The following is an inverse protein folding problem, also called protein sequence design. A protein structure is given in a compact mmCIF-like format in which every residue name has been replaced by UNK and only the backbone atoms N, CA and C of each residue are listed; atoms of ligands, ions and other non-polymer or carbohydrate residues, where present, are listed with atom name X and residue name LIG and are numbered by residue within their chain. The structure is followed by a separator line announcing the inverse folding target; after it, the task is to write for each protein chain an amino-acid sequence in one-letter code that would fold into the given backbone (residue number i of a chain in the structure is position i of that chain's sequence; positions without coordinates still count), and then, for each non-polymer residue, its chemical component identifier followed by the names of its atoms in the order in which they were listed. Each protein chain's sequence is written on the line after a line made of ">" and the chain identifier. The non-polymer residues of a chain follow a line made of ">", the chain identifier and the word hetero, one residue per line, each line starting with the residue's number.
data_IF_425286953287
#
_entry.id   IF_425286953287
#
_cell.length_a   1.000
_cell.length_b   1.000
_cell.length_c   1.000
_cell.angle_alpha   90.00
_cell.angle_beta   90.00
_cell.angle_gamma   90.00
#
_symmetry.space_group_name_H-M   'P 1'
#
loop_
_entity.id
_entity.type
_entity.pdbx_description
1 polymer ?
#
# COMPACT_ATOMS: atom_id res chain seq x y z
N UNK A 1 -22.19 12.20 150.43
CA UNK A 1 -21.55 13.01 150.82
C UNK A 1 -21.37 13.91 149.08
N UNK A 2 -21.87 15.11 149.06
CA UNK A 2 -22.28 16.08 147.79
C UNK A 2 -20.85 16.23 147.41
N UNK A 3 -20.42 16.10 146.16
CA UNK A 3 -19.18 16.60 145.50
C UNK A 3 -18.56 18.15 145.86
N UNK A 4 -17.61 18.00 146.23
CA UNK A 4 -17.32 19.63 146.41
C UNK A 4 -16.88 20.47 145.64
N UNK A 5 -17.48 21.42 145.45
CA UNK A 5 -17.45 23.16 144.54
C UNK A 5 -15.95 22.60 143.52
N UNK A 6 -15.17 22.86 144.03
CA UNK A 6 -13.73 22.87 143.25
C UNK A 6 -13.57 21.20 142.62
N UNK A 7 -14.36 19.80 142.57
CA UNK A 7 -13.95 19.20 142.09
C UNK A 7 -14.70 19.29 141.02
N UNK A 8 -15.94 20.21 141.13
CA UNK A 8 -16.82 20.06 139.90
C UNK A 8 -16.52 21.03 138.82
N UNK A 9 -15.59 22.21 139.39
CA UNK A 9 -15.30 23.03 138.90
C UNK A 9 -13.74 22.82 137.72
N UNK A 10 -13.05 22.06 138.48
CA UNK A 10 -12.05 21.75 137.76
C UNK A 10 -12.52 20.52 136.42
N UNK A 11 -13.51 19.89 136.82
CA UNK A 11 -14.11 18.94 135.87
C UNK A 11 -14.79 19.49 134.17
N UNK A 12 -15.25 20.63 135.14
CA UNK A 12 -15.89 21.90 133.95
C UNK A 12 -15.29 22.35 132.75
N UNK A 13 -13.77 22.96 133.35
CA UNK A 13 -12.84 23.65 132.51
C UNK A 13 -11.90 21.93 132.02
N UNK A 14 -11.90 21.37 132.75
CA UNK A 14 -11.21 19.98 131.79
C UNK A 14 -11.89 19.54 130.65
N UNK A 15 -13.38 19.42 130.95
CA UNK A 15 -13.79 18.75 129.28
C UNK A 15 -14.28 19.89 128.72
N UNK A 16 -14.44 21.28 128.82
CA UNK A 16 -13.69 22.62 127.94
C UNK A 16 -12.47 22.14 127.50
N UNK A 17 -12.17 22.42 127.66
CA UNK A 17 -10.23 22.10 127.03
C UNK A 17 -10.48 21.00 126.60
N UNK A 18 -10.96 19.68 126.58
CA UNK A 18 -10.80 18.61 126.36
C UNK A 18 -11.52 18.60 124.43
N UNK A 19 -12.39 19.57 124.59
CA UNK A 19 -13.26 19.95 123.38
C UNK A 19 -12.51 20.79 122.64
N UNK A 20 -11.86 21.92 123.21
CA UNK A 20 -11.14 23.06 122.68
C UNK A 20 -9.73 22.69 121.57
N UNK A 21 -9.21 21.55 122.36
CA UNK A 21 -8.02 21.23 122.10
C UNK A 21 -8.07 20.40 120.56
N UNK A 22 -9.23 19.68 120.19
CA UNK A 22 -9.54 19.64 118.85
C UNK A 22 -9.88 20.17 117.49
N UNK A 23 -10.23 21.37 117.83
CA UNK A 23 -10.35 22.54 117.01
C UNK A 23 -8.97 23.78 116.79
N UNK A 24 -7.87 23.41 117.43
CA UNK A 24 -7.24 24.21 117.42
C UNK A 24 -5.75 23.92 116.20
N UNK A 25 -6.04 25.16 115.36
CA UNK A 25 -5.17 24.85 114.17
C UNK A 25 -3.56 24.51 114.86
N UNK A 26 -2.57 24.32 114.10
CA UNK A 26 -1.01 23.85 114.43
C UNK A 26 0.04 24.78 113.00
N UNK A 27 -0.97 24.68 112.11
CA UNK A 27 0.47 24.97 110.87
C UNK A 27 0.87 26.40 110.99
N UNK A 28 0.58 27.17 111.57
CA UNK A 28 1.22 28.63 111.91
C UNK A 28 2.64 28.63 112.73
N UNK A 29 2.49 27.76 113.52
CA UNK A 29 3.68 27.11 114.64
C UNK A 29 4.48 25.67 114.20
N UNK A 30 4.41 25.15 112.88
CA UNK A 30 4.94 23.92 112.60
C UNK A 30 6.33 23.98 112.78
N UNK A 31 6.82 24.71 112.20
CA UNK A 31 8.43 24.80 113.01
C UNK A 31 9.05 25.03 114.13
N UNK A 32 8.21 26.05 114.92
CA UNK A 32 8.71 26.38 115.71
C UNK A 32 8.49 25.46 116.79
N UNK A 33 9.57 26.29 118.17
CA UNK A 33 9.50 25.22 119.48
C UNK A 33 8.95 26.58 120.65
N UNK A 34 8.92 25.86 121.64
CA UNK A 34 8.61 26.75 122.75
C UNK A 34 9.17 25.90 124.30
N UNK A 35 8.99 26.68 125.01
CA UNK A 35 10.04 26.05 126.61
C UNK A 35 10.91 26.96 126.95
N UNK A 36 11.58 26.70 127.56
CA UNK A 36 13.20 27.13 128.40
C UNK A 36 13.86 26.69 127.72
N UNK A 37 14.18 25.21 127.21
CA UNK A 37 14.83 24.74 126.59
C UNK A 37 14.19 24.10 124.70
N UNK A 38 13.16 24.64 124.31
CA UNK A 38 13.06 24.97 122.99
C UNK A 38 12.22 23.28 123.16
N UNK A 39 11.95 22.48 124.23
CA UNK A 39 11.39 21.00 124.37
C UNK A 39 10.34 20.52 123.70
N UNK A 40 9.19 21.51 123.60
CA UNK A 40 7.84 21.63 122.62
C UNK A 40 7.83 21.93 121.47
N UNK A 41 7.23 20.69 120.64
CA UNK A 41 6.08 22.06 119.46
C UNK A 41 4.89 21.87 119.87
N UNK A 42 4.28 22.98 119.09
CA UNK A 42 3.21 23.13 119.48
C UNK A 42 2.05 22.44 119.36
N UNK A 43 2.41 20.92 118.47
CA UNK A 43 1.40 19.74 118.31
C UNK A 43 1.79 18.80 119.91
N UNK A 44 3.45 19.00 120.14
CA UNK A 44 3.71 18.58 121.36
C UNK A 44 2.96 19.00 122.89
N UNK A 45 2.86 20.31 123.25
CA UNK A 45 2.26 21.42 123.96
C UNK A 45 0.99 20.24 123.80
N UNK A 46 0.16 20.50 123.25
CA UNK A 46 -1.49 20.22 122.64
C UNK A 46 -1.41 18.33 123.21
N UNK A 47 -1.14 17.72 123.04
CA UNK A 47 -0.59 16.10 123.05
C UNK A 47 0.14 15.98 124.52
N UNK A 48 0.40 17.19 124.96
CA UNK A 48 1.00 17.07 126.64
C UNK A 48 -0.02 17.76 127.57
N UNK A 49 -1.24 18.86 127.07
CA UNK A 49 -1.98 19.25 127.90
C UNK A 49 -2.86 17.83 127.92
N UNK A 50 -2.94 17.06 127.00
CA UNK A 50 -4.73 16.54 126.57
C UNK A 50 -4.02 15.42 127.40
N UNK A 51 -2.48 14.58 127.50
CA UNK A 51 -2.00 13.67 128.46
C UNK A 51 -2.57 13.85 129.67
N UNK A 52 -2.21 15.22 130.14
CA UNK A 52 -2.44 15.53 131.15
C UNK A 52 -4.18 15.58 131.72
N UNK A 53 -4.86 15.85 130.95
CA UNK A 53 -6.09 15.83 131.16
C UNK A 53 -6.90 14.97 131.40
N UNK A 54 -6.02 13.51 131.32
CA UNK A 54 -6.14 12.16 131.25
C UNK A 54 -5.94 12.16 132.58
N UNK A 55 -4.83 12.60 132.95
CA UNK A 55 -4.55 11.83 134.87
C UNK A 55 -5.28 13.06 135.63
N UNK A 56 -6.05 13.69 135.20
CA UNK A 56 -6.92 14.71 136.27
C UNK A 56 -8.40 13.70 136.13
N UNK A 57 -8.45 13.36 134.61
CA UNK A 57 -9.66 12.60 134.49
C UNK A 57 -9.71 11.36 135.54
N UNK A 58 -8.73 10.88 135.99
CA UNK A 58 -8.30 9.43 136.71
C UNK A 58 -8.77 10.18 138.47
N UNK A 59 -8.22 11.50 138.65
CA UNK A 59 -8.40 12.47 139.95
C UNK A 59 -10.04 11.69 140.21
N UNK A 60 -10.56 13.09 139.18
CA UNK A 60 -11.93 13.38 139.60
C UNK A 60 -13.09 12.12 138.80
N UNK A 61 -12.60 11.05 138.51
CA UNK A 61 -13.63 9.74 138.48
C UNK A 61 -13.63 9.14 140.28
N UNK A 62 -12.49 9.55 141.26
CA UNK A 62 -12.53 9.14 143.14
C UNK A 62 -12.87 10.13 143.44
N UNK A 63 -14.16 11.04 143.57
CA UNK A 63 -14.22 12.43 144.00
C UNK A 63 -13.78 12.30 145.84
N UNK A 64 -14.06 11.07 146.22
CA UNK A 64 -13.95 10.85 147.44
C UNK A 64 -12.52 11.02 148.39
N UNK A 65 -11.87 10.14 147.17
CA UNK A 65 -10.18 9.50 147.53
C UNK A 65 -9.61 11.00 146.74
N UNK A 66 -9.98 11.87 145.96
CA UNK A 66 -9.14 12.73 145.76
C UNK A 66 -9.53 13.94 146.96
N UNK A 67 -10.56 14.37 147.56
CA UNK A 67 -10.45 15.32 148.67
C UNK A 67 -9.69 14.74 149.67
N UNK A 68 -9.81 13.30 150.59
CA UNK A 68 -8.69 12.77 150.97
C UNK A 68 -6.85 12.76 150.51
N UNK A 69 -6.78 12.91 149.46
CA UNK A 69 -5.21 13.48 148.56
C UNK A 69 -5.05 14.87 148.38
N UNK A 70 -5.64 15.57 148.80
CA UNK A 70 -5.86 16.86 148.00
C UNK A 70 -6.17 17.89 149.37
N UNK A 71 -5.66 18.94 149.24
CA UNK A 71 -5.84 20.26 150.35
C UNK A 71 -7.17 20.79 149.32
N UNK A 72 -7.61 21.86 150.00
CA UNK A 72 -8.25 22.99 149.24
C UNK A 72 -7.39 23.92 148.19
N UNK A 73 -6.39 23.97 148.52
CA UNK A 73 -5.19 25.06 147.75
C UNK A 73 -5.13 23.94 146.78
N UNK A 74 -4.22 22.83 147.07
CA UNK A 74 -3.88 22.18 145.61
C UNK A 74 -4.79 21.54 144.43
N UNK A 75 -6.25 21.55 145.11
CA UNK A 75 -7.13 21.56 144.29
C UNK A 75 -7.12 22.71 143.24
N UNK A 76 -7.39 24.11 144.23
CA UNK A 76 -7.66 25.48 143.63
C UNK A 76 -6.26 25.34 142.80
N UNK A 77 -5.04 25.35 142.76
CA UNK A 77 -4.26 25.47 142.29
C UNK A 77 -4.25 24.82 140.79
N UNK A 78 -4.74 23.29 140.58
CA UNK A 78 -5.49 22.63 139.50
C UNK A 78 -6.43 23.04 138.65
N UNK A 79 -7.24 23.69 139.35
CA UNK A 79 -8.29 24.72 138.53
C UNK A 79 -7.98 26.13 137.76
N UNK A 80 -6.80 26.37 138.70
CA UNK A 80 -6.49 28.24 138.00
C UNK A 80 -5.34 27.90 136.52
N UNK A 81 -4.71 26.55 137.03
CA UNK A 81 -3.46 25.94 135.90
C UNK A 81 -4.61 25.41 134.50
N UNK A 82 -6.00 24.75 134.76
CA UNK A 82 -6.78 24.78 133.71
C UNK A 82 -7.51 26.16 133.24
N UNK A 83 -7.64 26.73 133.76
CA UNK A 83 -8.32 28.20 133.37
C UNK A 83 -7.68 28.57 132.29
N UNK A 84 -6.13 28.82 132.75
CA UNK A 84 -4.99 29.43 132.26
C UNK A 84 -4.58 28.99 130.99
N UNK A 85 -4.78 27.10 131.11
CA UNK A 85 -4.18 26.48 129.61
C UNK A 85 -5.52 26.72 128.60
N UNK A 86 -6.72 26.55 129.47
CA UNK A 86 -8.27 27.36 128.38
C UNK A 86 -7.94 28.17 127.57
N UNK A 87 -7.39 29.52 128.47
CA UNK A 87 -7.30 30.76 128.05
C UNK A 87 -6.64 31.10 127.30
N UNK A 88 -5.50 30.38 127.11
CA UNK A 88 -3.85 30.20 125.99
C UNK A 88 -3.65 29.25 125.00
N UNK A 89 -4.52 28.42 124.80
CA UNK A 89 -4.63 26.84 124.34
C UNK A 89 -4.66 27.27 122.78
N UNK A 90 -4.49 28.62 122.10
CA UNK A 90 -4.27 28.73 121.00
C UNK A 90 -3.13 30.07 120.85
N UNK A 91 -2.30 29.55 122.42
CA UNK A 91 -1.26 30.71 121.92
C UNK A 91 0.18 29.89 122.65
N UNK A 92 0.42 29.10 121.96
CA UNK A 92 1.98 28.33 122.46
C UNK A 92 3.25 28.80 123.17
N UNK A 93 2.91 30.35 122.82
CA UNK A 93 4.16 31.14 123.99
C UNK A 93 3.55 31.67 125.20
N UNK A 94 2.70 30.98 125.77
CA UNK A 94 2.02 31.10 127.14
C UNK A 94 1.66 29.89 127.38
N UNK A 95 1.37 29.10 126.64
CA UNK A 95 0.80 27.77 126.77
C UNK A 95 1.70 27.06 127.66
N UNK A 96 3.08 26.66 126.93
CA UNK A 96 4.00 25.96 127.56
C UNK A 96 4.08 26.08 129.38
N UNK A 97 3.97 27.39 129.57
CA UNK A 97 4.37 28.22 131.01
C UNK A 97 3.08 27.49 131.80
N UNK A 98 1.75 27.52 131.84
CA UNK A 98 0.44 27.14 132.48
C UNK A 98 0.50 25.56 132.25
N UNK A 99 0.95 24.91 131.17
CA UNK A 99 1.47 23.30 131.04
C UNK A 99 1.94 22.51 131.76
N UNK A 100 3.29 23.45 132.16
CA UNK A 100 4.26 22.93 133.30
C UNK A 100 3.57 23.66 134.56
N UNK A 101 3.27 24.83 135.00
CA UNK A 101 1.97 24.69 136.43
C UNK A 101 1.10 23.31 136.68
N UNK A 102 0.55 23.57 135.44
CA UNK A 102 -0.20 22.26 135.88
C UNK A 102 0.42 20.79 135.69
N UNK A 103 1.66 20.91 135.54
CA UNK A 103 2.32 19.39 135.95
C UNK A 103 2.96 19.13 137.39
N UNK A 104 3.09 20.76 137.71
CA UNK A 104 3.51 20.83 139.31
C UNK A 104 2.55 20.68 139.88
N UNK A 105 1.06 20.81 139.87
CA UNK A 105 0.23 21.02 140.48
C UNK A 105 -0.61 19.58 140.60
N UNK A 106 -0.12 18.81 139.68
CA UNK A 106 -0.51 16.78 139.34
C UNK A 106 0.49 15.80 139.92
N UNK A 107 1.58 16.60 140.11
CA UNK A 107 2.70 15.46 140.41
C UNK A 107 2.48 14.93 142.21
N UNK A 108 1.79 15.45 142.63
CA UNK A 108 1.92 15.10 144.18
C UNK A 108 1.03 13.83 144.48
N UNK A 109 0.00 13.41 143.24
CA UNK A 109 -1.11 12.56 143.36
C UNK A 109 -0.50 11.22 142.01
N UNK A 110 1.26 11.17 141.85
CA UNK A 110 1.33 9.60 141.49
C UNK A 110 0.99 9.56 140.12
N UNK A 111 0.32 10.00 139.11
CA UNK A 111 -0.98 9.58 139.41
C UNK A 111 -0.33 8.73 137.48
N UNK A 112 0.60 8.91 137.12
CA UNK A 112 1.32 8.55 136.01
C UNK A 112 2.05 6.55 135.97
N UNK A 113 1.88 6.42 137.89
CA UNK A 113 2.31 5.28 138.05
C UNK A 113 0.91 4.11 138.98
N UNK A 114 -0.10 4.69 138.43
CA UNK A 114 -1.72 4.41 138.54
C UNK A 114 -1.88 3.31 137.39
N UNK A 115 -2.05 2.03 138.09
CA UNK A 115 -2.71 0.30 137.39
C UNK A 115 -3.78 0.88 136.00
N UNK A 116 -4.37 1.61 136.07
CA UNK A 116 -5.16 2.26 135.33
C UNK A 116 -4.58 2.94 133.93
N UNK A 117 -3.87 3.83 134.35
CA UNK A 117 -2.71 5.03 133.03
C UNK A 117 -2.03 3.53 132.59
N UNK A 118 -1.59 2.39 132.89
CA UNK A 118 -0.77 1.58 132.44
C UNK A 118 -1.56 0.54 132.04
N UNK A 119 -2.96 0.56 131.57
CA UNK A 119 -3.38 -0.39 130.89
C UNK A 119 -3.90 0.35 129.60
N UNK A 120 -3.95 1.63 129.77
CA UNK A 120 -4.43 2.41 128.79
C UNK A 120 -3.78 2.74 127.55
N UNK A 121 -2.21 2.65 128.48
CA UNK A 121 -1.16 2.50 127.48
C UNK A 121 -0.78 1.14 126.66
N UNK A 122 -1.27 -0.14 127.41
CA UNK A 122 -1.01 -0.89 126.67
C UNK A 122 -2.29 -1.04 125.54
N UNK A 123 -3.40 -0.41 125.75
CA UNK A 123 -4.16 -0.63 124.61
C UNK A 123 -3.93 0.26 123.61
N UNK A 124 -3.27 1.35 123.88
CA UNK A 124 -2.27 2.55 122.77
C UNK A 124 -1.13 1.31 121.87
N UNK A 125 -0.37 0.95 122.44
CA UNK A 125 0.72 0.20 122.01
C UNK A 125 -0.11 -1.40 121.07
N UNK A 126 -1.03 -1.68 121.64
CA UNK A 126 -1.83 -2.59 120.68
C UNK A 126 -2.46 -1.87 119.29
N UNK A 127 -2.62 -0.97 119.26
CA UNK A 127 -3.60 -0.58 118.25
C UNK A 127 -2.31 -0.54 117.22
N UNK A 128 -1.03 0.46 118.02
CA UNK A 128 -0.07 0.92 117.04
C UNK A 128 0.55 -0.55 116.71
N UNK A 129 0.81 -1.66 117.06
CA UNK A 129 1.06 -2.71 116.67
C UNK A 129 -0.20 -3.19 115.53
N UNK A 130 -1.21 -2.89 115.18
CA UNK A 130 -2.05 -3.45 114.56
C UNK A 130 -1.67 -2.92 113.58
N UNK A 131 -1.88 -0.88 113.53
CA UNK A 131 -1.67 -0.13 112.67
C UNK A 131 -0.01 -0.26 112.01
N UNK A 132 1.01 -0.95 112.87
CA UNK A 132 2.12 -1.29 111.81
C UNK A 132 2.15 -2.30 110.56
N UNK A 133 1.04 -3.27 111.27
CA UNK A 133 1.15 -4.41 110.38
C UNK A 133 0.54 -4.01 108.72
N UNK A 134 -1.13 -3.66 109.12
CA UNK A 134 -1.61 -2.93 108.15
C UNK A 134 -0.99 -2.15 107.41
N UNK A 135 -0.17 -0.90 107.63
CA UNK A 135 1.27 -0.59 107.19
C UNK A 135 1.79 -1.54 106.43
N UNK A 136 2.88 -2.67 106.70
CA UNK A 136 3.18 -3.40 106.04
C UNK A 136 2.46 -4.01 105.21
N UNK A 137 1.42 -4.38 105.30
CA UNK A 137 0.73 -5.11 104.52
C UNK A 137 0.63 -3.89 103.56
N UNK A 138 0.10 -3.05 103.41
CA UNK A 138 0.01 -2.15 102.42
C UNK A 138 1.38 -1.74 101.20
N UNK A 139 2.24 -2.03 102.08
CA UNK A 139 3.71 -1.39 101.55
C UNK A 139 4.04 -3.09 100.70
N UNK A 140 3.74 -4.18 100.82
CA UNK A 140 4.04 -5.08 100.34
C UNK A 140 2.95 -5.04 98.77
N UNK A 141 1.41 -4.69 99.23
CA UNK A 141 1.00 -4.93 97.79
C UNK A 141 1.03 -3.79 97.52
N UNK A 142 1.86 -2.71 97.81
CA UNK A 142 2.24 -1.28 96.84
C UNK A 142 3.32 -2.09 95.97
N UNK A 143 4.15 -2.61 96.66
CA UNK A 143 5.56 -3.37 95.78
C UNK A 143 5.02 -4.25 94.79
N UNK A 144 4.27 -5.09 95.14
CA UNK A 144 3.71 -6.03 93.88
C UNK A 144 2.90 -5.34 92.79
N UNK A 145 2.32 -4.51 93.49
CA UNK A 145 1.50 -3.62 92.04
C UNK A 145 2.98 -2.97 91.31
N UNK A 146 3.91 -1.85 92.12
CA UNK A 146 4.94 -1.45 91.36
C UNK A 146 5.86 -2.47 90.05
N UNK A 147 5.92 -4.14 90.30
CA UNK A 147 6.38 -5.08 89.73
C UNK A 147 5.53 -5.26 88.42
N UNK A 148 4.64 -5.23 89.03
CA UNK A 148 3.09 -5.45 87.92
C UNK A 148 3.65 -4.53 87.01
N UNK A 149 3.29 -3.41 87.37
CA UNK A 149 3.68 -1.71 86.19
C UNK A 149 4.84 -2.09 85.49
N UNK A 150 6.24 -2.13 86.35
CA UNK A 150 7.18 -1.98 85.62
C UNK A 150 7.30 -3.56 84.38
N UNK A 151 6.87 -4.45 84.41
CA UNK A 151 6.31 -5.72 83.50
C UNK A 151 5.64 -4.91 82.27
N UNK A 152 4.54 -4.12 82.86
CA UNK A 152 3.78 -3.76 81.92
C UNK A 152 4.27 -2.96 80.96
N UNK A 153 5.25 -2.00 81.43
CA UNK A 153 6.03 -1.09 80.85
C UNK A 153 6.93 -1.32 79.89
N UNK A 154 7.80 -2.41 80.04
CA UNK A 154 8.31 -3.30 79.17
C UNK A 154 7.94 -3.92 78.08
N UNK A 155 6.40 -4.59 78.37
CA UNK A 155 5.74 -5.05 77.02
C UNK A 155 5.05 -3.97 76.72
N UNK A 156 4.68 -2.61 76.62
CA UNK A 156 4.40 -2.01 76.28
C UNK A 156 5.64 -1.32 74.88
N UNK A 157 6.57 -1.47 75.51
CA UNK A 157 7.82 -0.61 75.13
C UNK A 157 8.64 -1.73 73.64
N UNK A 158 8.12 -3.09 74.35
CA UNK A 158 8.54 -3.85 72.75
C UNK A 158 7.29 -3.90 72.07
N UNK A 159 6.00 -3.85 72.02
CA UNK A 159 4.99 -3.47 71.50
C UNK A 159 5.38 -1.82 70.35
N UNK A 160 5.81 -1.30 71.01
CA UNK A 160 5.87 0.24 70.42
C UNK A 160 7.04 -0.22 69.60
N UNK A 161 8.21 -0.82 70.01
CA UNK A 161 9.06 -1.04 68.54
C UNK A 161 8.49 -2.19 67.82
N UNK A 162 7.50 -2.85 68.37
CA UNK A 162 7.07 -3.70 66.75
C UNK A 162 5.94 -3.01 65.70
N UNK A 163 5.38 -1.93 66.55
CA UNK A 163 4.75 -0.85 65.63
C UNK A 163 5.48 0.28 65.14
N UNK A 164 6.80 0.47 65.41
CA UNK A 164 7.62 1.20 64.65
C UNK A 164 8.32 0.68 63.10
N UNK A 165 8.77 -0.47 63.04
CA UNK A 165 8.72 -1.20 61.92
C UNK A 165 8.02 -1.82 61.38
N UNK A 166 6.67 -2.15 61.99
CA UNK A 166 5.68 -2.18 60.99
C UNK A 166 5.07 -0.94 59.77
N UNK A 167 5.59 0.08 60.94
CA UNK A 167 5.02 1.08 59.97
C UNK A 167 6.26 1.75 58.80
N UNK A 168 7.50 1.14 59.08
CA UNK A 168 8.47 1.45 58.30
C UNK A 168 8.09 0.70 56.87
N UNK A 169 8.05 -0.80 57.35
CA UNK A 169 7.39 -1.17 56.51
C UNK A 169 6.21 -1.12 55.68
N UNK A 170 4.79 -0.65 55.91
CA UNK A 170 4.13 -0.11 55.31
C UNK A 170 4.53 1.09 54.72
N UNK A 171 5.39 2.17 54.88
CA UNK A 171 5.95 3.02 54.11
C UNK A 171 6.94 2.60 53.10
N UNK A 172 7.73 1.77 53.22
CA UNK A 172 8.21 1.28 52.07
C UNK A 172 7.08 0.67 50.61
N UNK A 173 6.49 0.12 51.61
CA UNK A 173 4.82 -0.84 50.95
C UNK A 173 4.43 0.17 49.75
N UNK A 174 4.11 1.79 50.55
CA UNK A 174 3.60 2.55 49.87
C UNK A 174 4.58 3.27 49.03
N UNK A 175 6.01 3.86 48.95
CA UNK A 175 6.21 4.45 48.40
C UNK A 175 6.63 3.26 46.56
N UNK A 176 6.90 2.07 47.19
CA UNK A 176 7.04 1.00 46.05
C UNK A 176 5.70 0.57 44.77
N UNK A 177 4.52 0.97 46.07
CA UNK A 177 3.11 1.18 44.90
C UNK A 177 2.98 2.19 44.56
N UNK A 178 3.44 3.22 44.30
CA UNK A 178 3.32 4.64 44.04
C UNK A 178 4.26 4.55 43.18
N UNK A 179 5.57 4.03 42.93
CA UNK A 179 6.49 3.76 41.69
C UNK A 179 5.98 2.62 40.89
N UNK A 180 5.18 1.48 40.96
CA UNK A 180 4.42 0.70 40.20
C UNK A 180 3.59 1.96 39.32
N UNK A 181 2.59 2.93 40.25
CA UNK A 181 1.56 3.53 40.01
C UNK A 181 2.05 4.96 38.22
N UNK A 182 2.98 4.99 38.48
CA UNK A 182 3.82 6.16 37.86
C UNK A 182 3.95 4.93 36.54
N UNK A 183 4.28 3.93 36.40
CA UNK A 183 5.15 2.89 35.55
C UNK A 183 3.99 2.81 34.77
N UNK A 184 3.02 2.45 35.18
CA UNK A 184 1.71 1.94 34.94
C UNK A 184 0.81 3.50 34.03
N UNK A 185 1.26 4.37 34.64
CA UNK A 185 0.55 5.65 33.84
C UNK A 185 1.25 5.82 32.48
N UNK A 186 2.99 5.49 32.92
CA UNK A 186 3.33 6.38 31.57
C UNK A 186 3.14 4.78 30.35
N UNK A 187 3.19 4.00 30.79
CA UNK A 187 2.49 2.87 29.86
C UNK A 187 1.06 3.01 29.21
N UNK A 188 0.28 3.04 29.82
CA UNK A 188 -0.74 4.08 29.63
C UNK A 188 -1.22 4.74 28.74
N UNK A 189 -0.42 5.83 28.59
CA UNK A 189 0.37 6.78 27.55
C UNK A 189 0.54 6.48 26.66
N UNK A 190 1.87 5.55 26.44
CA UNK A 190 2.04 5.11 25.66
C UNK A 190 1.31 3.66 24.82
N UNK A 191 0.20 3.01 25.12
CA UNK A 191 -0.98 2.25 24.79
C UNK A 191 -1.30 3.18 23.97
N UNK A 192 -1.67 4.84 24.33
CA UNK A 192 -2.66 5.79 23.98
C UNK A 192 -2.05 5.92 22.76
N UNK A 193 -0.46 6.19 22.86
CA UNK A 193 -0.28 6.96 21.64
C UNK A 193 0.17 5.66 20.32
N UNK A 194 0.70 4.62 20.60
CA UNK A 194 0.25 3.92 19.77
C UNK A 194 -1.08 3.10 19.04
N UNK A 195 -2.12 3.66 19.97
CA UNK A 195 -3.62 3.70 19.56
C UNK A 195 -3.92 4.42 18.44
N UNK A 196 -3.39 5.76 18.38
CA UNK A 196 -3.30 6.76 17.76
C UNK A 196 -2.59 6.36 16.09
N UNK A 197 -1.53 5.95 16.64
CA UNK A 197 -0.74 5.28 15.39
C UNK A 197 -1.53 4.01 14.58
N UNK A 198 -1.88 3.48 15.39
CA UNK A 198 -2.57 2.10 14.82
C UNK A 198 -3.88 2.95 14.09
N UNK A 199 -4.94 3.64 14.51
CA UNK A 199 -5.69 4.20 13.98
C UNK A 199 -5.21 5.22 12.22
N UNK A 200 -3.80 5.95 12.46
CA UNK A 200 -3.62 6.29 11.34
C UNK A 200 -3.07 5.03 10.02
N UNK A 201 -2.68 4.61 11.09
CA UNK A 201 -2.17 2.91 10.25
C UNK A 201 -3.41 2.48 9.33
N UNK A 202 -4.48 2.14 10.08
CA UNK A 202 -5.96 1.92 9.51
C UNK A 202 -6.55 3.10 8.62
N UNK A 203 -6.57 3.98 8.60
CA UNK A 203 -7.09 4.98 7.45
C UNK A 203 -6.16 4.79 6.31
N UNK A 204 -4.79 4.78 6.40
CA UNK A 204 -4.00 4.57 5.09
C UNK A 204 -3.95 3.24 4.47
N UNK A 205 -4.60 2.24 5.18
CA UNK A 205 -4.78 0.99 4.86
C UNK A 205 -5.93 1.10 3.69
N UNK A 206 -7.32 1.66 4.82
CA UNK A 206 -8.40 1.71 4.03
C UNK A 206 -8.35 2.79 2.33
N UNK A 207 -7.66 3.64 2.85
CA UNK A 207 -6.77 4.58 1.42
C UNK A 207 -6.88 4.06 0.12
N UNK A 208 -5.83 3.04 0.96
CA UNK A 208 -4.82 2.04 -0.03
C UNK A 208 -5.66 1.14 -1.02
N UNK A 209 -6.86 0.55 -0.39
CA UNK A 209 -8.10 -0.89 -0.73
C UNK A 209 -8.55 0.18 -1.31
N UNK A 210 -9.12 1.38 -1.37
CA UNK A 210 -9.90 2.16 -2.70
C UNK A 210 -8.65 1.87 -3.96
N UNK A 211 -7.51 2.72 -3.44
CA UNK A 211 -6.58 3.07 -4.92
C UNK A 211 -6.58 1.07 -5.62
N UNK A 212 -6.58 0.33 -5.02
CA UNK A 212 -6.55 -0.80 -5.20
C UNK A 212 -7.73 -1.41 -6.00
N UNK A 213 -8.98 -1.00 -5.66
CA UNK A 213 -10.36 -1.60 -6.33
C UNK A 213 -10.71 -0.76 -7.23
N UNK A 214 -9.65 1.13 -7.27
CA UNK A 214 -10.16 1.57 -8.46
C UNK A 214 -9.16 0.68 -9.43
N UNK A 215 -8.20 0.18 -9.44
CA UNK A 215 -7.07 -0.04 -9.92
C UNK A 215 -7.62 -1.54 -10.73
N UNK A 216 -7.89 -2.08 -9.78
CA UNK A 216 -8.32 -3.55 -10.21
C UNK A 216 -9.73 -3.36 -11.48
N UNK A 217 -10.60 -2.22 -11.47
CA UNK A 217 -11.84 -1.53 -11.92
C UNK A 217 -11.10 -1.59 -13.39
N UNK A 218 -9.99 -0.26 -13.88
CA UNK A 218 -9.23 -0.08 -14.75
C UNK A 218 -9.03 -1.27 -15.19
N UNK A 219 -8.05 -2.25 -14.60
CA UNK A 219 -7.51 -3.63 -15.61
C UNK A 219 -8.69 -4.29 -16.13
N UNK A 220 -10.04 -4.42 -14.94
CA UNK A 220 -11.03 -4.83 -16.10
C UNK A 220 -11.70 -4.52 -17.48
N UNK A 221 -11.60 -3.08 -17.10
CA UNK A 221 -11.93 -2.51 -18.38
C UNK A 221 -10.85 -2.37 -19.96
N UNK A 222 -10.14 -2.16 -19.35
CA UNK A 222 -8.19 -2.33 -20.45
C UNK A 222 -8.73 -4.02 -20.85
N UNK A 223 -8.91 -4.86 -20.04
CA UNK A 223 -8.80 -6.26 -20.72
C UNK A 223 -10.46 -6.44 -21.76
N UNK A 224 -10.99 -5.48 -21.23
CA UNK A 224 -12.31 -5.86 -22.57
C UNK A 224 -12.12 -5.12 -23.60
N UNK A 225 -11.55 -3.96 -23.26
CA UNK A 225 -10.86 -2.84 -24.44
C UNK A 225 -10.16 -3.81 -25.24
N UNK A 226 -9.17 -4.65 -24.73
CA UNK A 226 -7.79 -5.19 -25.56
C UNK A 226 -8.50 -6.80 -26.26
N UNK A 227 -9.38 -7.31 -25.55
CA UNK A 227 -10.23 -8.45 -26.13
C UNK A 227 -11.07 -7.36 -27.69
N UNK A 228 -12.01 -6.60 -27.61
CA UNK A 228 -12.39 -5.62 -28.64
C UNK A 228 -11.62 -5.68 -29.53
N UNK A 229 -10.43 -4.93 -29.33
CA UNK A 229 -9.18 -4.69 -30.09
C UNK A 229 -8.59 -5.86 -31.10
N UNK A 230 -8.54 -7.31 -30.59
CA UNK A 230 -8.49 -8.17 -30.75
C UNK A 230 -9.09 -8.88 -32.08
N UNK A 231 -10.36 -8.71 -31.65
CA UNK A 231 -11.44 -9.47 -32.72
C UNK A 231 -11.35 -8.23 -33.59
N UNK A 232 -11.61 -7.20 -33.84
CA UNK A 232 -11.35 -5.78 -34.79
C UNK A 232 -9.96 -6.30 -35.83
N UNK A 233 -8.98 -6.48 -34.78
CA UNK A 233 -7.83 -7.01 -35.66
C UNK A 233 -7.61 -8.19 -36.49
N UNK A 234 -8.56 -9.20 -36.23
CA UNK A 234 -8.49 -10.35 -36.66
C UNK A 234 -9.67 -10.37 -37.83
N UNK A 235 -10.93 -9.53 -37.80
CA UNK A 235 -11.57 -9.12 -38.65
C UNK A 235 -11.11 -8.40 -39.94
N UNK A 236 -9.93 -7.62 -39.68
CA UNK A 236 -9.08 -6.51 -40.44
C UNK A 236 -8.49 -7.59 -41.22
N UNK A 237 -7.22 -8.95 -40.70
CA UNK A 237 -6.91 -9.75 -41.17
C UNK A 237 -7.28 -10.56 -42.50
N UNK A 238 -9.09 -10.98 -42.05
CA UNK A 238 -9.60 -11.64 -42.45
C UNK A 238 -9.81 -10.93 -43.75
N UNK A 239 -10.32 -9.68 -44.08
CA UNK A 239 -10.38 -8.94 -44.86
C UNK A 239 -10.00 -8.91 -45.81
N UNK A 240 -8.09 -8.41 -45.31
CA UNK A 240 -6.96 -8.18 -45.71
C UNK A 240 -6.54 -9.29 -46.53
N UNK A 241 -6.87 -10.64 -46.00
CA UNK A 241 -6.90 -12.03 -47.32
C UNK A 241 -7.51 -11.98 -48.21
N UNK A 242 -9.00 -11.90 -47.82
CA UNK A 242 -9.83 -11.40 -48.83
C UNK A 242 -9.64 -10.99 -50.10
N UNK A 243 -9.32 -9.26 -49.85
CA UNK A 243 -8.62 -8.20 -50.90
C UNK A 243 -7.60 -9.42 -51.56
N UNK A 244 -6.58 -9.68 -50.54
CA UNK A 244 -5.28 -9.93 -51.42
C UNK A 244 -5.57 -10.94 -52.18
N UNK A 245 -6.21 -12.18 -52.15
CA UNK A 245 -7.10 -13.04 -52.97
C UNK A 245 -7.52 -12.74 -54.07
N UNK A 246 -8.75 -11.70 -54.13
CA UNK A 246 -9.02 -10.92 -55.38
C UNK A 246 -8.36 -10.26 -56.05
N UNK A 247 -7.30 -9.75 -55.42
CA UNK A 247 -6.51 -8.91 -56.15
C UNK A 247 -5.25 -9.77 -57.42
N UNK A 248 -5.18 -11.06 -56.54
CA UNK A 248 -4.54 -11.92 -57.53
C UNK A 248 -5.44 -12.66 -58.20
N UNK A 249 -6.61 -13.10 -58.31
CA UNK A 249 -7.32 -13.42 -59.11
C UNK A 249 -7.40 -12.38 -60.55
N UNK A 250 -7.84 -10.95 -60.45
CA UNK A 250 -7.86 -10.25 -60.86
C UNK A 250 -6.65 -9.83 -61.57
N UNK A 251 -5.49 -9.88 -61.31
CA UNK A 251 -4.52 -9.57 -61.72
C UNK A 251 -4.28 -10.97 -62.70
N UNK A 252 -4.80 -12.26 -62.68
CA UNK A 252 -4.26 -13.14 -63.08
C UNK A 252 -5.42 -12.74 -64.77
N UNK A 253 -6.49 -12.69 -64.31
CA UNK A 253 -7.59 -11.73 -65.37
C UNK A 253 -7.07 -11.24 -66.33
N UNK A 254 -6.03 -10.22 -65.59
CA UNK A 254 -5.83 -8.98 -67.11
C UNK A 254 -4.73 -9.18 -67.30
N UNK A 255 -3.76 -10.29 -67.06
CA UNK A 255 -2.88 -10.64 -67.54
C UNK A 255 -3.30 -11.64 -68.84
N UNK A 256 -4.54 -12.67 -68.63
CA UNK A 256 -4.94 -13.19 -70.00
C UNK A 256 -5.40 -12.54 -70.93
N UNK A 257 -6.33 -11.37 -70.79
CA UNK A 257 -7.04 -10.89 -71.09
C UNK A 257 -5.95 -9.72 -72.43
N UNK A 258 -4.76 -9.32 -71.57
CA UNK A 258 -3.90 -8.86 -72.40
C UNK A 258 -3.30 -9.60 -72.96
N UNK A 259 -3.24 -11.18 -72.88
CA UNK A 259 -2.56 -11.98 -74.06
C UNK A 259 -3.98 -12.47 -75.46
N UNK A 260 -5.04 -12.74 -74.80
CA UNK A 260 -6.45 -12.66 -75.63
C UNK A 260 -5.97 -11.43 -77.07
N UNK A 261 -5.74 -10.36 -76.23
CA UNK A 261 -5.78 -8.73 -77.24
C UNK A 261 -4.53 -8.88 -77.86
N UNK A 262 -3.51 -9.19 -77.61
CA UNK A 262 -2.10 -9.63 -78.10
C UNK A 262 -2.56 -10.31 -79.67
N UNK A 263 -3.08 -11.57 -79.24
CA UNK A 263 -2.87 -12.68 -80.30
C UNK A 263 -4.11 -12.25 -81.12
N UNK A 264 -5.57 -11.27 -80.84
CA UNK A 264 -6.21 -10.99 -81.70
C UNK A 264 -5.89 -9.99 -82.76
N UNK A 265 -4.98 -8.62 -82.45
CA UNK A 265 -4.16 -7.92 -82.89
C UNK A 265 -3.59 -8.55 -84.33
N UNK A 266 -2.53 -9.85 -83.64
CA UNK A 266 -1.97 -10.54 -84.68
C UNK A 266 -2.65 -11.01 -85.68
N UNK A 267 -4.11 -11.96 -85.58
CA UNK A 267 -5.02 -12.10 -86.65
C UNK A 267 -5.14 -10.97 -87.65
N UNK A 268 -5.73 -10.42 -87.02
CA UNK A 268 -6.69 -8.99 -87.86
C UNK A 268 -5.11 -8.41 -88.87
N UNK A 269 -4.17 -8.09 -88.09
CA UNK A 269 -2.78 -7.68 -88.86
C UNK A 269 -2.89 -8.61 -90.45
N UNK A 270 -2.46 -10.05 -90.14
CA UNK A 270 -2.24 -10.77 -91.35
C UNK A 270 -3.80 -10.88 -92.17
N UNK A 271 -4.18 -10.74 -91.90
CA UNK A 271 -5.28 -10.85 -92.46
C UNK A 271 -5.80 -9.01 -93.24
N UNK A 272 -5.48 -8.27 -92.95
CA UNK A 272 -5.31 -7.11 -93.85
C UNK A 272 -4.09 -7.38 -94.52
N UNK A 273 -3.03 -7.80 -94.44
CA UNK A 273 -2.26 -7.95 -95.21
C UNK A 273 -2.41 -8.49 -96.27
N UNK A 274 -3.01 -10.04 -95.91
CA UNK A 274 -3.60 -10.80 -97.38
C UNK A 274 -4.66 -10.10 -98.11
N UNK A 275 -5.90 -9.85 -97.35
CA UNK A 275 -6.59 -8.90 -98.38
C UNK A 275 -6.16 -8.05 -98.90
N UNK A 276 -4.83 -7.15 -99.31
CA UNK A 276 -4.60 -5.81 -99.70
C UNK A 276 -3.50 -6.35 -101.05
N UNK A 277 -3.20 -7.58 -101.05
CA UNK A 277 -2.61 -7.93 -102.05
C UNK A 277 -3.63 -9.28 -103.05
N UNK A 278 -4.80 -9.67 -102.53
CA UNK A 278 -5.64 -10.10 -103.13
C UNK A 278 -6.39 -9.24 -103.72
N UNK A 279 -6.67 -8.29 -102.89
CA UNK A 279 -7.26 -7.04 -104.10
C UNK A 279 -6.89 -6.76 -105.32
N UNK A 280 -5.27 -6.18 -105.42
CA UNK A 280 -4.35 -5.99 -106.24
C UNK A 280 -4.49 -7.60 -107.06
N UNK A 281 -4.49 -8.35 -107.05
CA UNK A 281 -4.66 -9.84 -107.93
C UNK A 281 -6.11 -9.41 -108.97
N UNK A 282 -7.13 -9.12 -108.20
CA UNK A 282 -8.27 -8.84 -109.10
C UNK A 282 -8.49 -7.75 -109.71
N UNK A 283 -7.91 -7.02 -109.15
CA UNK A 283 -7.94 -5.75 -110.50
C UNK A 283 -6.33 -5.77 -111.67
N UNK A 284 -5.72 -7.00 -111.73
CA UNK A 284 -4.72 -7.25 -112.55
C UNK A 284 -4.66 -8.66 -113.54
N UNK A 285 -6.07 -9.36 -112.96
CA UNK A 285 -6.32 -10.66 -113.96
C UNK A 285 -6.78 -10.49 -115.00
N UNK A 286 -7.25 -8.99 -115.43
CA UNK A 286 -7.83 -8.76 -116.90
C UNK A 286 -6.91 -8.85 -118.17
N UNK A 287 -5.79 -9.70 -118.03
CA UNK A 287 -4.47 -9.95 -118.71
C UNK A 287 -5.29 -10.00 -120.41
N UNK A 288 -6.52 -11.51 -120.03
CA UNK A 288 -7.19 -12.13 -121.32
C UNK A 288 -7.10 -11.08 -122.12
N UNK A 289 -7.43 -9.41 -121.86
CA UNK A 289 -7.76 -8.94 -123.02
C UNK A 289 -6.44 -8.40 -123.95
N UNK A 290 -5.47 -8.52 -123.77
CA UNK A 290 -4.37 -8.27 -124.46
C UNK A 290 -4.06 -9.63 -125.04
N UNK A 291 -4.21 -10.80 -124.62
CA UNK A 291 -4.46 -11.75 -125.83
C UNK A 291 -5.37 -11.53 -126.95
N UNK A 292 -6.58 -11.06 -126.39
CA UNK A 292 -7.57 -10.64 -127.59
C UNK A 292 -6.97 -10.00 -128.27
N UNK A 293 -6.51 -8.63 -127.78
CA UNK A 293 -5.65 -7.81 -129.05
C UNK A 293 -4.47 -8.46 -130.00
N UNK A 294 -4.55 -8.96 -129.33
CA UNK A 294 -2.67 -9.98 -130.28
C UNK A 294 -3.67 -10.69 -131.35
N UNK A 295 -4.55 -11.36 -131.08
CA UNK A 295 -5.60 -12.47 -131.83
C UNK A 295 -5.87 -11.30 -133.06
N UNK A 296 -6.81 -10.44 -132.28
CA UNK A 296 -6.94 -9.51 -133.54
C UNK A 296 -6.27 -8.89 -133.98
N UNK A 297 -5.02 -8.25 -134.07
CA UNK A 297 -3.87 -7.77 -135.00
C UNK A 297 -3.47 -8.75 -136.23
N UNK A 298 -3.32 -10.28 -135.13
CA UNK A 298 -2.76 -11.37 -136.10
C UNK A 298 -4.12 -11.41 -137.21
N UNK A 299 -5.01 -11.78 -137.01
CA UNK A 299 -6.52 -11.96 -137.76
C UNK A 299 -5.87 -10.62 -138.89
N UNK A 300 -5.80 -9.34 -138.78
CA UNK A 300 -5.88 -8.19 -139.55
C UNK A 300 -4.77 -8.25 -140.57
N UNK A 301 -3.52 -9.21 -139.87
CA UNK A 301 -2.61 -9.00 -140.90
C UNK A 301 -2.71 -10.32 -141.93
N UNK A 302 -3.70 -11.24 -141.70
CA UNK A 302 -3.84 -12.37 -142.21
C UNK A 302 -5.29 -11.88 -143.65
N UNK A 303 -5.69 -10.83 -142.74
CA UNK A 303 -7.00 -10.24 -144.41
C UNK A 303 -5.98 -9.42 -145.16
N UNK A 304 -5.23 -8.64 -144.40
CA UNK A 304 -4.99 -7.55 -145.43
C UNK A 304 -3.62 -8.42 -146.40
N UNK A 305 -3.31 -9.03 -146.18
CA UNK A 305 -2.37 -10.31 -147.13
C UNK A 305 -3.59 -10.96 -147.97
N UNK A 306 -4.81 -11.75 -147.81
CA UNK A 306 -5.97 -11.97 -148.80
C UNK A 306 -6.21 -11.18 -149.23
N UNK A 307 -6.62 -9.97 -149.12
CA UNK A 307 -7.48 -8.54 -150.21
C UNK A 307 -6.42 -8.47 -150.84
N UNK A 308 -5.34 -8.28 -150.54
CA UNK A 308 -4.24 -7.83 -151.25
C UNK A 308 -3.90 -8.81 -152.63
N UNK A 309 -3.37 -9.69 -152.46
CA UNK A 309 -3.39 -11.07 -152.99
C UNK A 309 -4.85 -10.93 -154.29
N UNK A 310 -5.79 -10.99 -154.09
CA UNK A 310 -7.06 -11.02 -155.31
C UNK A 310 -6.84 -9.06 -156.19
N UNK A 311 -6.97 -8.32 -155.25
CA UNK A 311 -6.60 -6.82 -155.65
C UNK A 311 -5.24 -6.62 -157.49
N UNK A 312 -4.21 -7.17 -157.14
CA UNK A 312 -3.37 -6.82 -157.99
C UNK A 312 -2.68 -7.79 -158.38
N UNK A 313 -2.30 -7.92 -159.91
CA UNK A 313 -1.82 -8.38 -160.65
C UNK A 313 -0.90 -8.02 -161.35
N UNK A 314 0.18 -6.81 -161.19
CA UNK A 314 0.98 -6.10 -161.34
C UNK A 314 2.20 -6.10 -160.27
N UNK A 315 3.29 -6.60 -160.94
CA UNK A 315 4.67 -6.45 -160.13
C UNK A 315 5.73 -5.60 -160.66
N UNK A 316 5.61 -4.10 -159.79
CA UNK A 316 6.25 -3.38 -159.68
C UNK A 316 6.71 -3.27 -158.15
N UNK A 317 8.20 -2.94 -158.31
CA UNK A 317 8.87 -2.27 -156.89
C UNK A 317 8.41 -1.89 -155.59
N UNK A 318 7.81 -0.66 -156.47
CA UNK A 318 7.19 0.28 -155.92
C UNK A 318 6.31 -0.65 -154.77
N UNK A 319 5.53 -1.32 -155.38
CA UNK A 319 4.35 -2.23 -154.49
C UNK A 319 4.63 -2.90 -153.89
N UNK A 320 6.06 -3.89 -154.13
CA UNK A 320 6.20 -4.74 -152.99
C UNK A 320 6.63 -4.24 -151.89
N UNK A 321 7.09 -3.13 -151.99
CA UNK A 321 8.00 -2.27 -150.46
C UNK A 321 7.10 -1.58 -149.99
N UNK A 322 5.45 -1.16 -150.42
CA UNK A 322 4.36 -1.00 -149.91
C UNK A 322 3.57 -2.14 -149.13
N UNK A 323 3.32 -3.41 -149.69
CA UNK A 323 3.55 -4.15 -149.08
C UNK A 323 4.12 -5.06 -147.84
N UNK A 324 5.41 -4.53 -147.70
CA UNK A 324 6.39 -5.25 -146.01
C UNK A 324 6.08 -4.11 -145.12
N UNK A 325 5.49 -2.80 -146.06
CA UNK A 325 5.13 -1.58 -144.80
C UNK A 325 3.91 -1.84 -144.09
N UNK A 326 2.72 -1.87 -144.92
CA UNK A 326 1.59 -2.67 -144.76
C UNK A 326 0.87 -3.72 -143.29
N UNK A 327 2.34 -5.11 -143.68
CA UNK A 327 2.46 -6.06 -142.96
C UNK A 327 2.77 -5.46 -141.41
N UNK A 328 3.98 -4.52 -141.57
CA UNK A 328 4.91 -5.08 -140.36
C UNK A 328 4.24 -3.95 -139.16
N UNK A 329 3.19 -3.14 -139.62
CA UNK A 329 2.44 -2.89 -138.72
C UNK A 329 1.69 -3.70 -137.15
N UNK A 330 0.71 -4.23 -138.13
CA UNK A 330 -0.36 -5.45 -136.99
C UNK A 330 0.96 -6.44 -135.98
N UNK A 331 1.88 -7.10 -137.09
CA UNK A 331 2.75 -7.40 -136.43
C UNK A 331 3.85 -7.16 -135.32
N UNK A 332 3.71 -5.89 -135.36
CA UNK A 332 4.55 -5.03 -134.47
C UNK A 332 3.41 -4.90 -132.98
N UNK A 333 2.23 -4.47 -133.69
CA UNK A 333 0.61 -4.45 -132.58
C UNK A 333 0.43 -5.81 -132.12
N UNK A 334 0.97 -7.11 -132.56
CA UNK A 334 0.63 -8.67 -131.98
C UNK A 334 1.78 -8.78 -130.76
N UNK A 335 3.14 -8.32 -131.53
CA UNK A 335 4.00 -8.43 -130.82
C UNK A 335 4.09 -7.61 -129.15
N UNK A 336 3.86 -6.30 -129.45
CA UNK A 336 3.61 -5.20 -128.20
C UNK A 336 2.65 -6.06 -127.49
N UNK A 337 1.16 -6.74 -127.73
CA UNK A 337 0.28 -6.92 -127.04
C UNK A 337 0.25 -8.11 -126.33
N UNK A 338 1.17 -9.31 -127.04
CA UNK A 338 1.95 -10.36 -126.34
C UNK A 338 3.06 -10.17 -125.52
N UNK A 339 3.60 -8.91 -125.81
CA UNK A 339 4.91 -8.64 -124.44
C UNK A 339 4.01 -7.98 -123.28
N UNK A 340 3.12 -7.54 -123.10
CA UNK A 340 2.15 -6.54 -122.76
C UNK A 340 1.40 -7.93 -121.40
N UNK A 341 0.58 -8.58 -121.89
CA UNK A 341 0.03 -10.13 -121.72
C UNK A 341 1.32 -10.85 -120.97
N UNK A 342 2.36 -10.97 -121.24
CA UNK A 342 3.24 -11.80 -120.35
C UNK A 342 3.77 -10.92 -119.05
N UNK A 343 3.91 -9.90 -118.92
CA UNK A 343 4.51 -8.81 -117.93
C UNK A 343 3.33 -8.64 -116.89
N UNK A 344 1.92 -8.64 -117.39
CA UNK A 344 0.35 -8.96 -116.91
C UNK A 344 0.67 -9.83 -115.81
N UNK A 345 0.16 -11.25 -116.91
CA UNK A 345 0.75 -12.42 -116.15
C UNK A 345 1.50 -12.73 -114.94
N UNK A 346 2.74 -12.80 -115.54
CA UNK A 346 4.09 -12.45 -114.60
C UNK A 346 3.50 -11.70 -112.97
N UNK A 347 3.06 -10.19 -113.25
CA UNK A 347 2.74 -9.68 -112.17
C UNK A 347 1.43 -10.13 -111.13
N UNK A 348 0.29 -10.76 -112.02
CA UNK A 348 -0.58 -11.81 -111.46
C UNK A 348 -0.35 -12.73 -110.58
N UNK A 349 0.79 -13.31 -111.27
CA UNK A 349 1.25 -14.71 -110.55
C UNK A 349 2.20 -14.19 -109.02
N UNK A 350 2.99 -13.20 -109.09
CA UNK A 350 3.96 -12.64 -108.07
C UNK A 350 2.72 -12.54 -106.99
N UNK A 351 1.63 -11.94 -107.31
CA UNK A 351 0.74 -10.91 -106.20
C UNK A 351 -0.21 -12.21 -105.48
N UNK A 352 -0.40 -13.56 -106.59
CA UNK A 352 -0.89 -14.34 -106.20
C UNK A 352 -0.24 -15.22 -104.83
N UNK A 353 1.30 -15.48 -105.15
CA UNK A 353 2.30 -16.15 -104.33
C UNK A 353 2.11 -15.46 -103.29
N UNK A 354 2.30 -14.33 -102.69
CA UNK A 354 2.57 -12.95 -101.78
C UNK A 354 1.20 -13.23 -101.00
N UNK A 355 -0.47 -12.82 -101.79
CA UNK A 355 -1.45 -13.36 -101.17
C UNK A 355 -1.36 -14.87 -99.88
N UNK A 356 -0.83 -15.79 -100.96
CA UNK A 356 -0.76 -17.33 -100.01
C UNK A 356 0.46 -16.95 -98.94
N UNK A 357 1.07 -16.60 -99.33
CA UNK A 357 2.62 -16.25 -98.37
C UNK A 357 1.61 -15.73 -97.28
N UNK A 358 0.93 -14.65 -97.42
CA UNK A 358 0.38 -13.42 -96.01
C UNK A 358 -0.32 -14.28 -95.61
N UNK A 359 -1.15 -15.03 -96.11
CA UNK A 359 -2.74 -15.82 -95.22
C UNK A 359 -1.93 -16.87 -94.44
N UNK A 360 -0.58 -17.28 -94.98
CA UNK A 360 0.07 -18.41 -94.12
C UNK A 360 0.74 -18.19 -92.86
N UNK A 361 1.60 -16.91 -93.07
CA UNK A 361 2.27 -16.28 -91.93
C UNK A 361 1.52 -16.42 -90.53
N UNK A 362 0.37 -16.46 -90.03
CA UNK A 362 -0.20 -16.70 -88.73
C UNK A 362 -0.29 -18.16 -88.54
N UNK A 363 -0.55 -19.23 -89.41
CA UNK A 363 -0.60 -20.53 -88.76
C UNK A 363 0.87 -20.76 -88.60
N UNK A 364 1.96 -20.93 -89.47
CA UNK A 364 3.35 -21.15 -89.10
C UNK A 364 3.86 -19.85 -87.84
N UNK A 365 3.34 -19.25 -88.00
CA UNK A 365 3.94 -17.85 -86.54
C UNK A 365 3.82 -18.76 -85.34
N UNK A 366 2.45 -19.00 -85.49
CA UNK A 366 2.04 -20.04 -84.09
C UNK A 366 2.95 -21.39 -83.44
N UNK A 367 2.98 -22.22 -84.81
CA UNK A 367 3.74 -23.53 -85.14
C UNK A 367 5.35 -23.14 -84.22
N UNK A 368 5.62 -22.20 -84.87
CA UNK A 368 7.29 -21.49 -84.51
C UNK A 368 7.40 -21.09 -83.04
N UNK A 369 5.80 -20.21 -82.32
CA UNK A 369 6.02 -19.61 -81.07
C UNK A 369 6.03 -20.75 -80.25
N UNK A 370 5.85 -22.36 -80.56
CA UNK A 370 5.81 -23.14 -79.38
C UNK A 370 7.14 -24.00 -78.87
N UNK A 371 8.05 -23.93 -80.02
CA UNK A 371 9.42 -24.18 -80.13
C UNK A 371 10.25 -23.10 -78.93
N UNK A 372 11.65 -23.92 -78.01
CA UNK A 372 12.19 -22.93 -77.17
C UNK A 372 12.43 -21.36 -77.28
N UNK A 373 12.40 -20.86 -76.62
CA UNK A 373 12.83 -19.65 -76.38
C UNK A 373 13.91 -18.96 -76.82
N UNK A 374 14.72 -19.89 -76.95
CA UNK A 374 16.33 -19.67 -77.31
C UNK A 374 16.25 -19.68 -78.72
N UNK A 375 15.48 -20.54 -79.86
CA UNK A 375 15.46 -20.49 -80.76
C UNK A 375 14.88 -18.99 -81.38
N UNK A 376 16.10 -18.73 -82.76
CA UNK A 376 15.73 -17.59 -83.47
C UNK A 376 14.64 -17.87 -85.18
N UNK A 377 14.15 -19.34 -84.86
CA UNK A 377 13.35 -19.38 -86.25
C UNK A 377 12.66 -18.82 -85.91
N UNK A 378 11.77 -18.13 -85.49
CA UNK A 378 10.50 -17.39 -85.74
C UNK A 378 10.59 -16.25 -86.12
N UNK A 379 12.18 -15.59 -85.52
CA UNK A 379 12.68 -14.09 -86.14
C UNK A 379 13.33 -14.11 -86.93
N UNK A 380 14.10 -15.53 -87.74
CA UNK A 380 14.32 -16.15 -89.26
C UNK A 380 13.39 -16.26 -90.42
N UNK A 381 12.06 -16.63 -89.84
CA UNK A 381 11.04 -16.93 -90.48
C UNK A 381 10.64 -15.74 -91.35
N UNK A 382 9.57 -14.90 -89.90
CA UNK A 382 9.46 -13.49 -90.51
C UNK A 382 10.61 -12.47 -91.07
N UNK A 383 11.85 -12.79 -90.57
CA UNK A 383 12.91 -11.97 -91.60
C UNK A 383 12.38 -12.55 -93.20
N UNK A 384 13.08 -13.68 -93.15
CA UNK A 384 12.95 -14.35 -94.66
C UNK A 384 11.68 -14.51 -95.32
N UNK A 385 10.27 -14.08 -94.72
CA UNK A 385 8.95 -13.91 -95.19
C UNK A 385 9.15 -12.21 -95.47
N UNK A 386 9.34 -11.23 -94.66
CA UNK A 386 9.51 -10.24 -94.82
C UNK A 386 10.52 -9.64 -96.52
N UNK A 387 11.51 -10.60 -96.09
CA UNK A 387 12.32 -10.27 -97.80
C UNK A 387 11.72 -10.66 -98.84
N UNK A 388 10.73 -11.80 -98.76
CA UNK A 388 10.37 -12.06 -99.88
C UNK A 388 9.52 -11.05 -101.09
N UNK A 389 8.45 -10.37 -99.44
CA UNK A 389 7.00 -9.54 -99.93
C UNK A 389 7.45 -8.42 -100.35
N UNK A 390 9.03 -8.19 -99.95
CA UNK A 390 9.29 -6.85 -100.61
C UNK A 390 9.82 -6.74 -101.76
N UNK A 391 9.94 -8.27 -102.39
CA UNK A 391 10.97 -8.66 -104.04
C UNK A 391 10.07 -7.66 -104.51
N UNK A 392 11.00 -6.88 -105.92
CA UNK A 392 9.54 -6.51 -106.56
C UNK A 392 9.32 -7.56 -107.94
N UNK A 393 7.66 -7.06 -108.18
CA UNK A 393 7.21 -7.96 -108.94
C UNK A 393 7.62 -8.53 -110.20
N UNK A 394 8.52 -8.20 -110.61
CA UNK A 394 9.64 -8.52 -111.98
C UNK A 394 10.77 -8.71 -112.16
N UNK A 395 11.17 -9.25 -110.92
CA UNK A 395 13.40 -9.00 -110.39
C UNK A 395 13.46 -10.52 -111.53
N UNK A 396 12.75 -11.79 -111.08
CA UNK A 396 13.71 -12.92 -111.76
C UNK A 396 13.06 -14.16 -112.50
N UNK A 397 12.77 -13.65 -114.17
CA UNK A 397 12.44 -14.36 -114.37
C UNK A 397 13.41 -14.24 -116.01
N UNK A 398 14.98 -13.90 -115.85
CA UNK A 398 15.62 -13.71 -116.51
C UNK A 398 16.67 -15.12 -116.57
N UNK A 399 15.93 -16.14 -116.67
CA UNK A 399 16.42 -17.54 -116.66
C UNK A 399 16.26 -18.78 -117.62
N UNK A 400 15.50 -18.78 -118.61
CA UNK A 400 15.89 -19.72 -119.60
C UNK A 400 15.88 -19.13 -120.94
N UNK A 401 16.79 -19.36 -122.19
CA UNK A 401 16.69 -19.35 -123.40
C UNK A 401 15.93 -19.74 -123.88
N UNK A 402 15.54 -19.66 -125.07
CA UNK A 402 15.32 -20.01 -126.63
C UNK A 402 15.35 -19.71 -127.52
N UNK A 403 16.41 -20.19 -128.22
CA UNK A 403 17.02 -19.73 -130.27
C UNK A 403 16.00 -19.04 -130.59
N UNK A 404 16.01 -18.44 -131.17
CA UNK A 404 15.08 -16.99 -131.87
C UNK A 404 15.21 -18.24 -133.52
N UNK A 405 13.84 -18.68 -133.86
CA UNK A 405 13.87 -19.42 -135.08
C UNK A 405 13.89 -19.39 -136.27
N UNK A 406 13.80 -17.73 -136.61
CA UNK A 406 14.24 -17.18 -137.39
C UNK A 406 16.03 -16.85 -138.29
N UNK A 407 16.68 -17.56 -137.01
CA UNK A 407 18.06 -18.00 -137.39
C UNK A 407 18.28 -18.71 -138.18
N UNK A 408 17.87 -19.30 -137.64
CA UNK A 408 17.70 -20.72 -138.54
C UNK A 408 17.19 -20.77 -140.28
N UNK A 409 16.17 -19.98 -139.81
CA UNK A 409 15.43 -20.15 -141.55
C UNK A 409 16.31 -18.82 -142.15
N UNK A 410 17.08 -18.05 -142.18
CA UNK A 410 17.81 -17.02 -142.82
C UNK A 410 18.80 -18.00 -143.49
N UNK A 411 19.58 -18.85 -142.46
CA UNK A 411 20.85 -19.58 -142.85
C UNK A 411 20.41 -20.38 -143.89
N UNK A 412 19.83 -21.08 -143.79
CA UNK A 412 19.11 -22.22 -144.75
C UNK A 412 18.67 -21.39 -146.07
N UNK A 413 17.97 -20.26 -145.99
CA UNK A 413 17.28 -19.10 -147.55
C UNK A 413 19.25 -19.07 -148.63
N UNK A 414 19.98 -19.18 -146.95
CA UNK A 414 21.57 -18.28 -147.82
C UNK A 414 22.22 -19.62 -148.60
N UNK A 415 21.71 -20.83 -147.92
CA UNK A 415 22.00 -22.21 -148.97
C UNK A 415 21.73 -22.20 -150.09
N UNK A 416 20.64 -21.74 -149.61
CA UNK A 416 19.46 -22.38 -151.14
C UNK A 416 20.19 -21.43 -152.37
N UNK A 417 20.56 -20.03 -152.03
CA UNK A 417 20.71 -18.89 -153.41
C UNK A 417 22.31 -19.57 -153.42
N UNK A 418 23.23 -20.27 -153.10
CA UNK A 418 24.76 -20.33 -153.14
C UNK A 418 24.38 -21.58 -154.54
N UNK A 419 23.35 -22.19 -154.04
CA UNK A 419 23.69 -23.54 -155.05
C UNK A 419 23.07 -23.97 -156.26
N UNK A 420 22.87 -22.69 -156.89
CA UNK A 420 21.93 -22.49 -158.04
C UNK A 420 22.19 -21.90 -159.13
N UNK A 421 23.63 -21.99 -159.21
CA UNK A 421 24.59 -20.81 -160.71
C UNK A 421 25.73 -20.51 -160.46
N UNK A 422 26.14 -21.71 -160.62
CA UNK A 422 27.75 -22.29 -161.37
C UNK A 422 27.53 -22.99 -162.58
N UNK A 423 28.67 -23.09 -163.28
CA UNK A 423 28.49 -22.74 -165.16
C UNK A 423 29.03 -24.02 -165.71
N UNK A 424 29.11 -23.95 -167.31
CA UNK A 424 30.22 -24.19 -167.94
C UNK A 424 31.13 -23.23 -168.18
#
# INVERSE_FOLDING_TARGET
>A
MSEVQTIIDIRNVKNKIKDSIKTVDTVDYAEQKFGNEDEYTYKGLLGGVDSLLTDITTLIKAPIQFLKLSTYQEREDIFVALNDIQDYLSDPEYLWNYLDKLKQAIRPFYIHYTKERLIDFGSELSELTIQKQEFTKSLNDLQNDLNSTTKNKGKIDEILTLLQEKNTELEDDINSGKERLDTLNENINNIENNAEHIENIRNHSDSHRELIDNFVEKIVNREQELENQTGITNAFNEKLEEFTTERGDLLKTAKTLIEEAKTALGYTKAEGISSAFQTQLKERDDGNKWLIGASIFILIATVLTVVFIFMNQSTDLNTTLARISIISLPFAGAWFCAGQYTKLKNISEDYAYKTMLAQSIIGFSEQLKNDDETDNSYQDYMKKMLDEIHQHPLKNHKKQETENPYKKLLDGVKDLISKNNTPP
#
